data_IF_028676359711
#
_entry.id   IF_028676359711
#
_cell.length_a   1.000
_cell.length_b   1.000
_cell.length_c   1.000
_cell.angle_alpha   90.00
_cell.angle_beta   90.00
_cell.angle_gamma   90.00
#
_symmetry.space_group_name_H-M   'P 1'
#
loop_
_entity.id
_entity.type
_entity.pdbx_description
1 polymer ?
#
# COMPACT_ATOMS: atom_id res chain seq x y z
N UNK A 1 -11.36 -3.50 -5.43
CA UNK A 1 -10.33 -3.47 -6.55
C UNK A 1 -10.11 -4.88 -6.77
N UNK A 2 -9.58 -5.15 -7.95
CA UNK A 2 -9.51 -6.11 -8.36
C UNK A 2 -8.38 -5.75 -9.91
N UNK A 3 -7.17 -6.71 -9.29
CA UNK A 3 -6.14 -6.37 -10.51
C UNK A 3 -5.70 -7.40 -10.83
N UNK A 4 -5.46 -7.62 -12.08
CA UNK A 4 -5.02 -9.11 -12.35
C UNK A 4 -3.69 -9.15 -13.21
N UNK A 5 -1.72 -9.47 -13.12
CA UNK A 5 -1.08 -8.96 -13.61
C UNK A 5 -0.33 -10.32 -13.63
N UNK A 6 0.00 -10.40 -15.11
CA UNK A 6 1.18 -11.62 -15.68
C UNK A 6 1.77 -11.46 -17.03
N UNK A 7 2.20 -12.55 -17.36
CA UNK A 7 2.71 -13.00 -18.67
C UNK A 7 1.41 -13.30 -19.48
N UNK A 8 0.63 -12.86 -20.09
CA UNK A 8 -0.59 -13.41 -20.67
C UNK A 8 -0.24 -14.37 -21.94
N UNK A 9 1.24 -13.90 -22.53
CA UNK A 9 1.84 -14.54 -23.76
C UNK A 9 1.29 -13.99 -25.16
N UNK A 10 0.09 -12.26 -25.05
CA UNK A 10 -0.88 -12.31 -26.15
C UNK A 10 -0.81 -11.00 -26.38
N UNK A 11 -0.27 -10.58 -27.24
CA UNK A 11 -0.35 -9.38 -27.98
C UNK A 11 -2.26 -8.69 -28.29
N UNK A 12 -2.43 -7.44 -28.18
CA UNK A 12 -3.68 -6.91 -27.94
C UNK A 12 -3.77 -5.71 -29.36
N UNK A 13 -2.42 -5.39 -29.57
CA UNK A 13 -2.80 -4.88 -31.34
C UNK A 13 -3.22 -3.39 -30.38
N UNK A 14 -3.75 -2.63 -31.42
CA UNK A 14 -4.28 -0.98 -31.33
C UNK A 14 -5.77 -0.87 -32.20
N UNK A 15 -6.43 -2.12 -32.18
CA UNK A 15 -7.91 -2.14 -32.48
C UNK A 15 -8.62 -1.36 -31.68
N UNK A 16 -8.81 -0.24 -31.32
CA UNK A 16 -9.32 0.48 -30.23
C UNK A 16 -11.30 0.39 -30.64
N UNK A 17 -11.40 0.41 -31.84
CA UNK A 17 -12.90 0.82 -32.40
C UNK A 17 -13.34 -0.25 -32.08
N UNK A 18 -13.03 -1.61 -32.75
CA UNK A 18 -13.55 -3.17 -31.73
C UNK A 18 -13.49 -3.63 -30.42
N UNK A 19 -12.70 -2.53 -29.97
CA UNK A 19 -12.61 -3.11 -28.00
C UNK A 19 -12.45 -2.07 -27.15
N UNK A 20 -13.24 -1.05 -27.87
CA UNK A 20 -13.43 0.10 -26.69
C UNK A 20 -14.03 0.28 -25.64
N UNK A 21 -14.33 -1.27 -25.25
CA UNK A 21 -15.26 -1.33 -23.95
C UNK A 21 -13.78 -2.00 -23.21
N UNK A 22 -12.71 -2.31 -23.92
CA UNK A 22 -11.81 -3.17 -22.87
C UNK A 22 -10.44 -2.20 -22.86
N UNK A 23 -10.29 -1.60 -24.23
CA UNK A 23 -9.17 -1.26 -24.34
C UNK A 23 -9.11 0.49 -24.55
N UNK A 24 -7.90 0.95 -24.44
CA UNK A 24 -7.38 2.17 -24.75
C UNK A 24 -6.83 2.45 -26.08
N UNK A 25 -6.79 3.68 -26.65
CA UNK A 25 -6.76 4.25 -27.87
C UNK A 25 -4.84 3.87 -28.21
N UNK A 26 -4.04 3.64 -27.16
CA UNK A 26 -3.08 3.90 -27.32
C UNK A 26 -2.09 2.31 -27.35
N UNK A 27 -2.65 1.58 -27.70
CA UNK A 27 -2.57 0.35 -28.34
C UNK A 27 -0.96 0.49 -28.96
N UNK A 28 -0.33 -0.98 -29.40
CA UNK A 28 1.14 -0.35 -30.49
C UNK A 28 1.01 -0.75 -31.75
N UNK A 29 1.13 0.56 -32.10
CA UNK A 29 0.48 1.21 -33.62
C UNK A 29 0.87 0.05 -34.66
N UNK A 30 0.19 -0.70 -35.34
CA UNK A 30 0.42 -1.66 -36.27
C UNK A 30 1.45 -2.77 -35.90
N UNK A 31 0.60 -3.02 -34.59
CA UNK A 31 1.17 -4.43 -33.96
C UNK A 31 -0.08 -5.59 -34.05
N UNK A 32 -0.17 -6.80 -34.59
CA UNK A 32 -0.86 -7.72 -34.82
C UNK A 32 -1.84 -8.21 -33.49
N UNK A 33 -3.33 -8.53 -33.44
CA UNK A 33 -3.62 -9.09 -32.70
C UNK A 33 -3.23 -10.41 -32.88
N UNK A 34 -3.30 -11.57 -31.33
CA UNK A 34 -2.78 -12.66 -31.42
C UNK A 34 -4.22 -13.60 -31.06
N UNK A 35 -3.83 -14.59 -31.45
CA UNK A 35 -5.31 -15.25 -31.00
C UNK A 35 -5.28 -15.35 -29.17
N UNK A 36 -4.09 -15.81 -29.05
CA UNK A 36 -4.21 -15.33 -27.43
C UNK A 36 -4.46 -14.07 -26.84
N UNK A 37 -4.25 -13.03 -28.09
CA UNK A 37 -4.71 -11.33 -27.55
C UNK A 37 -6.13 -10.86 -27.84
N UNK A 38 -6.90 -12.14 -28.41
CA UNK A 38 -8.37 -11.90 -28.79
C UNK A 38 -9.05 -12.71 -27.82
N UNK A 39 -8.30 -14.07 -27.28
CA UNK A 39 -8.79 -14.81 -25.79
C UNK A 39 -8.70 -13.81 -24.74
N UNK A 40 -7.54 -13.14 -25.27
CA UNK A 40 -7.58 -11.87 -23.23
C UNK A 40 -8.68 -10.79 -23.32
N UNK A 41 -8.50 -10.17 -24.95
CA UNK A 41 -10.11 -8.99 -24.89
C UNK A 41 -11.26 -9.43 -24.82
N UNK A 42 -11.68 -10.85 -25.03
CA UNK A 42 -12.93 -11.51 -24.62
C UNK A 42 -13.25 -11.67 -23.46
N UNK A 43 -12.04 -12.03 -22.43
CA UNK A 43 -11.80 -12.46 -21.05
C UNK A 43 -12.31 -11.10 -20.85
N UNK A 44 -11.80 -9.83 -20.74
CA UNK A 44 -11.61 -8.95 -20.27
C UNK A 44 -13.04 -8.61 -20.36
N UNK A 45 -13.53 -8.50 -21.51
CA UNK A 45 -14.98 -8.02 -21.83
C UNK A 45 -16.17 -8.57 -20.99
N UNK A 46 -15.85 -10.31 -20.92
CA UNK A 46 -16.69 -11.00 -20.02
C UNK A 46 -16.77 -10.53 -18.47
N UNK A 47 -15.66 -10.25 -18.01
CA UNK A 47 -15.18 -9.95 -16.20
C UNK A 47 -15.22 -8.55 -16.26
N UNK A 48 -15.35 -7.70 -17.02
CA UNK A 48 -15.69 -5.93 -16.68
C UNK A 48 -14.32 -5.68 -16.27
N UNK A 49 -12.88 -6.49 -17.36
CA UNK A 49 -11.72 -5.53 -17.09
C UNK A 49 -11.51 -4.74 -18.14
N UNK A 50 -10.34 -4.34 -18.20
CA UNK A 50 -9.21 -3.28 -18.96
C UNK A 50 -8.00 -3.39 -18.99
N UNK A 51 -7.32 -3.23 -20.65
CA UNK A 51 -6.11 -3.57 -20.05
C UNK A 51 -5.32 -2.31 -20.29
N UNK A 52 -4.92 -1.97 -19.11
CA UNK A 52 -4.23 -0.92 -18.41
C UNK A 52 -3.01 0.10 -19.47
N UNK A 53 -2.37 -0.96 -19.92
CA UNK A 53 -1.13 -1.01 -20.90
C UNK A 53 -1.58 -0.19 -22.26
N UNK A 54 -2.72 -0.46 -22.95
CA UNK A 54 -3.24 0.66 -23.99
C UNK A 54 -3.85 1.65 -23.48
N UNK A 55 -4.01 2.69 -22.42
CA UNK A 55 -4.92 3.69 -22.00
C UNK A 55 -3.61 4.79 -21.82
N UNK A 56 -3.01 4.54 -21.99
CA UNK A 56 -1.78 6.10 -22.10
C UNK A 56 -0.43 5.90 -23.25
N UNK A 57 -0.70 7.51 -24.00
CA UNK A 57 0.74 7.31 -24.65
C UNK A 57 1.92 7.52 -24.25
N UNK A 58 2.65 6.65 -24.89
CA UNK A 58 3.92 6.51 -24.56
C UNK A 58 4.92 5.96 -25.98
N UNK A 59 5.81 6.47 -25.70
CA UNK A 59 6.82 5.71 -26.52
C UNK A 59 7.17 4.65 -26.88
N UNK A 60 6.86 3.49 -27.46
CA UNK A 60 7.11 2.29 -27.88
C UNK A 60 8.36 1.82 -26.78
N UNK A 61 8.88 1.61 -26.69
CA UNK A 61 10.44 1.65 -25.59
C UNK A 61 9.80 1.46 -24.38
N UNK A 62 8.18 2.03 -24.16
CA UNK A 62 7.91 2.06 -23.07
C UNK A 62 6.84 0.91 -22.67
N UNK A 63 6.68 0.45 -23.97
CA UNK A 63 4.92 -0.28 -24.26
C UNK A 63 5.95 -1.63 -24.21
N UNK A 64 6.94 -2.13 -24.84
CA UNK A 64 7.26 -3.31 -25.02
C UNK A 64 7.76 -3.50 -23.55
N UNK A 65 7.53 -4.89 -23.35
CA UNK A 65 7.79 -6.10 -22.11
C UNK A 65 8.25 -7.08 -22.69
N UNK A 66 8.65 -7.82 -23.61
CA UNK A 66 9.53 -9.07 -24.39
C UNK A 66 10.18 -7.95 -25.39
N UNK A 67 11.49 -8.76 -25.06
CA UNK A 67 12.76 -8.61 -26.07
C UNK A 67 13.38 -9.85 -26.29
N UNK A 68 12.89 -10.18 -27.44
CA UNK A 68 13.53 -11.72 -28.11
C UNK A 68 15.38 -11.68 -28.32
N UNK A 69 16.22 -12.73 -27.84
CA UNK A 69 17.20 -13.04 -28.01
C UNK A 69 17.61 -13.35 -29.28
N UNK A 70 16.05 -13.94 -30.32
CA UNK A 70 16.89 -14.14 -31.81
C UNK A 70 17.61 -12.95 -32.77
N UNK A 71 18.36 -13.56 -33.96
CA UNK A 71 19.41 -12.47 -34.72
C UNK A 71 18.29 -10.95 -35.29
N UNK A 72 16.90 -11.60 -35.02
CA UNK A 72 16.36 -10.57 -35.15
C UNK A 72 15.25 -9.55 -34.30
N UNK A 73 15.62 -9.67 -33.46
CA UNK A 73 15.77 -8.76 -31.98
C UNK A 73 14.03 -8.35 -31.93
N UNK A 74 12.89 -9.06 -31.64
CA UNK A 74 11.70 -9.24 -32.10
C UNK A 74 11.74 -8.67 -30.86
N UNK A 75 10.00 -7.23 -30.18
CA UNK A 75 10.29 -6.72 -29.39
C UNK A 75 8.72 -6.88 -29.69
N UNK A 76 7.79 -7.76 -28.46
CA UNK A 76 6.23 -7.34 -27.88
C UNK A 76 5.73 -6.83 -26.63
N UNK A 77 4.53 -6.60 -26.74
CA UNK A 77 3.51 -6.64 -25.61
C UNK A 77 3.01 -7.94 -25.26
N UNK A 78 3.59 -8.27 -24.53
CA UNK A 78 2.97 -9.77 -23.80
C UNK A 78 2.35 -9.89 -22.16
N UNK A 79 2.66 -8.94 -21.61
CA UNK A 79 2.69 -8.81 -20.16
C UNK A 79 1.97 -7.65 -20.19
N UNK A 80 0.79 -7.95 -19.09
CA UNK A 80 -0.22 -7.21 -19.05
C UNK A 80 -0.71 -6.61 -17.68
N UNK A 81 -1.52 -5.69 -17.37
CA UNK A 81 -1.88 -5.66 -16.12
C UNK A 81 -3.36 -5.13 -16.35
N UNK A 82 -3.96 -5.73 -15.72
CA UNK A 82 -5.60 -5.88 -16.39
C UNK A 82 -6.38 -5.16 -14.67
N UNK A 83 -7.64 -4.13 -15.18
CA UNK A 83 -8.19 -3.54 -13.92
C UNK A 83 -9.61 -3.97 -13.90
N UNK A 84 -10.39 -3.91 -13.04
CA UNK A 84 -11.83 -4.35 -13.29
C UNK A 84 -12.44 -2.56 -13.57
N UNK A 85 -12.90 -2.35 -14.94
CA UNK A 85 -13.29 -1.37 -15.35
C UNK A 85 -13.99 0.20 -14.19
N UNK A 86 -14.81 -0.46 -13.15
CA UNK A 86 -15.26 0.22 -12.52
C UNK A 86 -14.05 1.10 -11.88
N UNK A 87 -12.72 0.71 -11.42
CA UNK A 87 -11.55 1.47 -11.37
C UNK A 87 -10.63 1.94 -12.58
N UNK A 88 -11.33 1.80 -13.46
CA UNK A 88 -10.24 2.53 -14.63
C UNK A 88 -9.69 3.63 -14.63
N UNK A 89 -10.28 4.42 -14.24
CA UNK A 89 -10.24 6.07 -13.94
C UNK A 89 -8.93 5.88 -12.57
N UNK A 90 -8.96 5.56 -11.96
CA UNK A 90 -7.81 5.36 -10.70
C UNK A 90 -6.69 5.02 -11.25
N UNK A 91 -6.44 4.54 -12.33
CA UNK A 91 -5.25 4.17 -13.32
C UNK A 91 -4.50 5.66 -13.64
N UNK A 92 -3.45 5.83 -13.49
CA UNK A 92 -2.64 7.68 -13.16
C UNK A 92 -1.67 7.18 -14.78
N UNK A 93 -1.22 5.92 -14.49
CA UNK A 93 -0.33 5.60 -15.33
C UNK A 93 -0.01 3.81 -15.99
N UNK A 94 0.56 3.29 -17.00
CA UNK A 94 1.00 2.29 -16.93
C UNK A 94 1.82 2.06 -18.12
N UNK A 95 3.18 1.69 -17.87
CA UNK A 95 4.21 1.65 -19.06
C UNK A 95 5.52 0.48 -18.14
N UNK A 96 6.57 0.33 -19.28
CA UNK A 96 7.73 -0.33 -19.15
C UNK A 96 8.59 0.48 -18.08
N UNK A 97 9.13 -0.04 -16.97
CA UNK A 97 10.22 0.66 -16.49
C UNK A 97 11.52 -0.20 -16.39
N UNK A 98 12.76 1.14 -17.43
CA UNK A 98 13.26 0.70 -18.08
C UNK A 98 14.82 0.92 -16.84
N UNK A 99 14.55 1.17 -15.99
CA UNK A 99 15.49 0.95 -14.66
C UNK A 99 15.96 -0.01 -14.33
N UNK A 100 15.09 -1.00 -14.60
CA UNK A 100 14.91 -2.55 -13.65
C UNK A 100 15.97 -3.61 -15.07
N UNK A 101 16.73 -3.08 -16.09
CA UNK A 101 17.24 -3.99 -17.00
C UNK A 101 18.13 -4.76 -16.58
N UNK A 102 18.52 -4.86 -15.21
CA UNK A 102 19.71 -5.51 -14.64
C UNK A 102 19.93 -6.86 -14.56
N UNK A 103 18.61 -7.33 -14.77
CA UNK A 103 18.37 -9.19 -14.46
C UNK A 103 18.73 -10.07 -15.38
N UNK A 104 19.39 -9.26 -16.68
CA UNK A 104 19.53 -10.40 -17.72
C UNK A 104 18.38 -11.62 -17.89
N UNK A 105 17.36 -10.78 -17.89
CA UNK A 105 16.07 -11.28 -18.63
C UNK A 105 15.77 -10.41 -19.63
N UNK A 106 14.52 -11.40 -20.87
CA UNK A 106 14.38 -10.94 -21.97
C UNK A 106 12.91 -10.13 -21.68
N UNK A 107 12.38 -10.19 -20.69
CA UNK A 107 11.21 -9.31 -19.86
C UNK A 107 11.65 -7.91 -19.30
N UNK A 108 10.92 -7.15 -19.30
CA UNK A 108 10.93 -6.25 -18.96
C UNK A 108 9.62 -5.78 -17.77
N UNK A 109 10.03 -5.20 -16.86
CA UNK A 109 9.18 -4.73 -15.84
C UNK A 109 8.24 -3.49 -15.75
N UNK A 110 6.83 -4.43 -15.93
CA UNK A 110 5.84 -3.55 -15.87
C UNK A 110 5.02 -2.62 -15.29
N UNK A 111 4.49 -1.60 -15.07
CA UNK A 111 4.71 -0.92 -13.95
C UNK A 111 3.14 -0.21 -14.18
N UNK A 112 2.23 0.05 -12.96
CA UNK A 112 0.87 1.09 -13.34
C UNK A 112 0.67 1.69 -11.99
N UNK A 113 0.59 2.91 -12.36
CA UNK A 113 0.34 3.71 -10.92
C UNK A 113 -1.30 4.03 -11.04
N UNK A 114 -1.71 3.51 -9.57
CA UNK A 114 -3.02 3.51 -9.36
C UNK A 114 -3.10 4.61 -8.48
N UNK A 115 -4.20 5.52 -8.09
CA UNK A 115 -4.59 6.40 -7.22
C UNK A 115 -6.14 5.61 -6.95
N UNK A 116 -5.57 5.81 -5.22
CA UNK A 116 -7.02 5.00 -4.64
C UNK A 116 -7.71 5.96 -3.45
N UNK A 117 -8.72 6.67 -3.57
CA UNK A 117 -9.06 7.46 -2.76
C UNK A 117 -9.87 6.53 -1.44
N UNK A 118 -9.36 6.38 -0.55
CA UNK A 118 -10.14 5.66 0.68
C UNK A 118 -10.72 5.81 2.03
N UNK A 119 -11.99 5.75 1.81
CA UNK A 119 -12.75 6.41 3.15
C UNK A 119 -11.92 5.93 4.27
N UNK A 120 -11.48 6.81 5.49
CA UNK A 120 -10.81 6.73 6.66
C UNK A 120 -12.33 5.94 7.74
N UNK A 121 -12.19 4.97 7.41
CA UNK A 121 -13.86 3.62 8.66
C UNK A 121 -13.09 4.62 10.31
N UNK A 122 -13.68 5.17 10.83
CA UNK A 122 -12.93 5.47 12.17
C UNK A 122 -13.75 3.89 12.87
N UNK A 123 -12.54 3.33 13.20
CA UNK A 123 -12.82 2.09 13.84
C UNK A 123 -13.54 2.63 15.50
N UNK A 124 -14.51 2.72 15.68
CA UNK A 124 -15.09 3.47 17.28
C UNK A 124 -14.44 2.16 18.02
N UNK A 125 -14.28 1.03 17.69
CA UNK A 125 -13.68 0.13 18.63
C UNK A 125 -12.32 0.16 19.31
N UNK A 126 -12.08 1.58 19.19
CA UNK A 126 -10.93 1.55 20.22
C UNK A 126 -11.02 0.99 21.44
N UNK A 127 -10.38 0.06 21.88
CA UNK A 127 -10.35 -0.24 23.04
C UNK A 127 -8.89 0.06 23.46
N UNK A 128 -9.64 0.91 24.58
CA UNK A 128 -9.13 1.83 25.86
C UNK A 128 -8.58 1.31 27.04
N UNK A 129 -7.05 1.43 26.69
CA UNK A 129 -6.26 0.49 27.15
C UNK A 129 -6.18 1.47 29.03
N UNK A 130 -6.02 0.76 29.87
CA UNK A 130 -5.80 1.05 31.18
C UNK A 130 -4.49 1.04 31.33
N UNK A 131 -3.72 2.37 31.97
CA UNK A 131 -2.56 2.37 32.29
C UNK A 131 -1.68 1.16 33.55
N UNK A 132 -1.75 0.30 33.01
CA UNK A 132 -1.27 -0.87 34.16
C UNK A 132 0.19 -0.27 34.98
N UNK A 133 1.29 0.14 34.55
CA UNK A 133 1.75 0.63 35.06
C UNK A 133 1.79 1.58 36.36
N UNK A 134 0.64 2.06 36.73
CA UNK A 134 -0.05 2.46 37.64
C UNK A 134 0.37 2.10 38.83
N UNK A 135 0.05 0.39 38.59
CA UNK A 135 0.03 -0.53 39.35
C UNK A 135 1.02 -0.76 40.00
N UNK A 136 2.57 -0.47 39.57
CA UNK A 136 3.97 -0.32 40.53
C UNK A 136 3.64 0.35 42.34
N UNK A 137 2.39 1.40 41.63
CA UNK A 137 2.32 2.00 43.10
C UNK A 137 1.49 1.14 44.01
N UNK A 138 2.02 0.78 44.99
CA UNK A 138 1.10 0.10 46.13
C UNK A 138 -0.25 0.26 46.58
N UNK A 139 -0.66 1.91 46.34
CA UNK A 139 -1.44 2.72 47.14
C UNK A 139 -2.71 2.11 45.95
N UNK A 140 -2.42 2.32 44.49
CA UNK A 140 -3.25 2.02 43.42
C UNK A 140 -3.70 0.77 43.58
N UNK A 141 -2.15 -0.64 43.60
CA UNK A 141 -2.60 -1.70 43.86
C UNK A 141 -3.89 -2.26 44.47
N UNK A 142 -3.93 -1.94 46.23
CA UNK A 142 -4.59 -2.08 47.24
C UNK A 142 -5.59 -1.50 46.29
N UNK A 143 -5.79 -0.14 46.41
CA UNK A 143 -7.07 0.20 45.45
C UNK A 143 -8.11 -0.53 44.16
N UNK A 144 -7.20 -1.63 43.83
CA UNK A 144 -7.84 -2.05 42.42
C UNK A 144 -8.14 -3.14 42.92
N UNK A 145 -7.32 -3.91 43.81
CA UNK A 145 -7.97 -4.85 44.52
C UNK A 145 -9.15 -4.62 45.30
N UNK A 146 -9.42 -4.10 46.09
CA UNK A 146 -10.65 -3.72 46.34
C UNK A 146 -11.61 -3.57 45.79
N UNK A 147 -11.62 -2.82 44.83
CA UNK A 147 -12.39 -2.20 43.77
C UNK A 147 -12.75 -3.75 43.49
N UNK A 148 -11.88 -4.54 42.49
CA UNK A 148 -12.26 -5.74 41.63
C UNK A 148 -12.82 -6.87 43.22
N UNK A 149 -12.82 -6.98 44.13
CA UNK A 149 -13.18 -7.32 45.24
C UNK A 149 -14.78 -7.30 45.30
N UNK A 150 -15.19 -6.23 45.66
CA UNK A 150 -16.22 -5.55 45.41
C UNK A 150 -17.44 -6.09 44.19
N UNK A 151 -16.98 -5.61 43.27
CA UNK A 151 -17.52 -5.81 41.76
C UNK A 151 -17.57 -7.95 41.82
N UNK A 152 -16.63 -8.55 42.20
CA UNK A 152 -17.05 -9.63 42.31
C UNK A 152 -18.12 -10.27 43.35
N UNK A 153 -17.93 -9.63 44.39
CA UNK A 153 -19.00 -9.86 45.66
C UNK A 153 -20.36 -9.63 45.15
N UNK A 154 -20.09 -8.31 43.75
CA UNK A 154 -21.76 -7.95 44.02
C UNK A 154 -22.46 -9.08 42.93
N UNK A 155 -21.53 -10.21 42.15
CA UNK A 155 -21.89 -10.86 41.44
C UNK A 155 -22.21 -12.24 41.50
N UNK A 156 -22.46 -12.32 42.84
CA UNK A 156 -22.73 -13.84 43.56
C UNK A 156 -24.42 -14.17 43.26
N UNK A 157 -24.37 -14.90 42.25
CA UNK A 157 -25.10 -15.86 41.88
C UNK A 157 -25.63 -15.95 40.01
N UNK A 158 -25.36 -15.09 39.24
CA UNK A 158 -25.58 -15.62 37.77
C UNK A 158 -24.76 -16.02 37.44
N UNK A 159 -24.28 -17.59 37.49
CA UNK A 159 -23.65 -18.88 36.63
C UNK A 159 -23.88 -19.27 35.31
N UNK A 160 -23.65 -17.81 34.11
CA UNK A 160 -24.50 -18.32 32.89
C UNK A 160 -23.28 -18.96 32.14
N UNK A 161 -23.64 -19.39 31.07
CA UNK A 161 -22.75 -20.20 30.13
C UNK A 161 -21.32 -19.30 30.01
N UNK A 162 -20.46 -20.34 29.54
CA UNK A 162 -18.93 -19.97 29.57
C UNK A 162 -18.80 -18.24 28.57
N UNK A 163 -19.14 -18.12 28.26
CA UNK A 163 -19.33 -17.06 27.00
C UNK A 163 -19.34 -15.76 28.24
N UNK A 164 -20.91 -15.62 28.88
CA UNK A 164 -21.13 -14.38 29.84
C UNK A 164 -20.01 -14.47 30.73
N UNK A 165 -19.61 -15.39 31.50
CA UNK A 165 -18.47 -15.84 32.69
C UNK A 165 -17.39 -14.71 32.19
N UNK A 166 -16.97 -14.99 30.96
CA UNK A 166 -15.72 -14.72 30.39
C UNK A 166 -15.84 -12.90 30.55
N UNK A 167 -17.26 -12.24 29.47
CA UNK A 167 -17.97 -11.13 29.46
C UNK A 167 -17.62 -10.47 30.77
N UNK A 168 -18.26 -11.10 31.96
CA UNK A 168 -18.23 -10.27 32.96
C UNK A 168 -17.05 -10.33 34.08
N UNK A 169 -16.36 -11.26 33.51
CA UNK A 169 -14.84 -10.94 34.18
C UNK A 169 -14.16 -10.03 33.60
N UNK A 170 -14.09 -9.95 31.63
CA UNK A 170 -13.38 -9.24 31.46
C UNK A 170 -13.63 -7.66 31.25
N UNK A 171 -15.38 -7.58 31.91
CA UNK A 171 -15.88 -5.69 31.91
C UNK A 171 -15.52 -5.48 33.72
N UNK A 172 -15.37 -6.52 34.62
CA UNK A 172 -15.16 -6.15 35.70
C UNK A 172 -13.77 -5.68 35.90
N UNK A 173 -12.72 -6.59 35.11
CA UNK A 173 -11.34 -6.70 35.07
C UNK A 173 -11.09 -5.27 34.33
N UNK A 174 -11.45 -5.00 33.40
CA UNK A 174 -11.49 -3.89 32.26
C UNK A 174 -11.63 -2.51 32.91
N UNK A 175 -12.97 -2.23 33.86
CA UNK A 175 -14.05 -1.13 33.86
C UNK A 175 -12.40 -0.46 35.69
N UNK A 176 -12.55 -1.78 36.28
CA UNK A 176 -12.17 -1.23 37.88
C UNK A 176 -10.47 -1.16 37.14
N UNK A 177 -9.54 -1.53 36.03
CA UNK A 177 -8.79 -1.34 35.76
C UNK A 177 -8.43 0.62 35.00
N UNK A 178 -9.49 0.24 34.25
CA UNK A 178 -9.74 2.03 33.86
C UNK A 178 -10.15 2.77 35.18
N UNK A 179 -10.73 2.85 36.26
CA UNK A 179 -11.26 3.79 37.24
C UNK A 179 -9.47 4.31 37.87
N UNK A 180 -9.08 3.09 38.12
CA UNK A 180 -7.64 3.18 39.10
C UNK A 180 -6.47 4.08 38.30
N UNK A 181 -5.96 2.83 37.06
CA UNK A 181 -5.11 3.34 36.23
C UNK A 181 -5.67 4.46 35.35
N UNK A 182 -6.54 4.78 35.13
CA UNK A 182 -6.95 5.80 34.20
C UNK A 182 -6.00 5.41 32.52
N UNK A 183 -6.72 6.40 31.56
CA UNK A 183 -6.49 5.70 30.42
C UNK A 183 -5.07 5.91 30.28
N UNK A 184 -4.56 4.87 29.62
CA UNK A 184 -3.20 4.87 29.05
C UNK A 184 -3.11 5.99 27.95
N UNK A 185 -2.42 6.89 28.29
CA UNK A 185 -2.50 8.06 27.64
C UNK A 185 -1.16 7.73 26.00
N UNK A 186 -0.89 7.90 25.10
CA UNK A 186 -0.25 8.12 24.16
C UNK A 186 1.18 8.78 24.30
N UNK A 187 2.20 8.49 25.17
CA UNK A 187 3.49 8.75 24.82
C UNK A 187 3.83 8.62 23.91
N UNK A 188 4.72 10.09 23.23
CA UNK A 188 5.63 9.81 21.62
C UNK A 188 6.56 8.67 22.25
N UNK A 189 7.31 8.19 21.46
CA UNK A 189 7.54 6.57 21.46
C UNK A 189 8.78 7.08 22.21
N UNK A 190 9.59 6.02 23.23
CA UNK A 190 10.29 6.07 24.35
C UNK A 190 11.63 6.52 23.43
N UNK A 191 11.66 6.23 22.10
CA UNK A 191 13.06 6.74 21.12
C UNK A 191 12.69 8.22 20.43
N UNK A 192 11.20 8.48 20.39
CA UNK A 192 11.17 9.86 19.94
C UNK A 192 11.08 10.93 20.70
N UNK A 193 12.31 11.52 21.45
CA UNK A 193 12.43 12.11 22.21
C UNK A 193 12.55 13.80 21.53
N UNK A 194 12.49 14.87 22.28
CA UNK A 194 12.77 16.00 21.51
C UNK A 194 14.12 16.29 21.13
N UNK A 195 14.91 15.59 21.10
CA UNK A 195 16.24 15.86 20.01
C UNK A 195 15.94 14.83 18.52
N UNK A 196 15.05 14.03 18.99
CA UNK A 196 14.65 13.29 17.17
C UNK A 196 13.82 14.16 16.31
N UNK A 197 12.93 14.61 17.57
CA UNK A 197 11.95 15.70 16.99
C UNK A 197 12.21 16.77 16.02
N UNK A 198 13.77 17.27 16.99
CA UNK A 198 14.45 18.75 16.42
C UNK A 198 14.92 18.09 15.19
N UNK A 199 15.47 17.12 15.21
CA UNK A 199 16.17 16.61 13.73
C UNK A 199 14.98 15.85 12.54
N UNK A 200 14.06 15.66 12.89
CA UNK A 200 13.30 15.15 11.68
C UNK A 200 12.64 16.63 11.28
N UNK A 201 12.71 17.70 12.11
CA UNK A 201 11.96 19.15 11.32
C UNK A 201 13.09 19.61 10.62
N UNK A 202 14.33 19.82 11.08
CA UNK A 202 15.63 19.73 10.45
C UNK A 202 16.13 19.26 9.12
N UNK A 203 16.18 17.77 8.85
CA UNK A 203 15.64 17.31 8.09
C UNK A 203 14.47 17.73 6.63
N UNK A 204 13.25 17.94 7.12
CA UNK A 204 12.06 18.43 6.20
C UNK A 204 12.41 19.68 6.08
N UNK A 205 12.65 20.39 6.55
CA UNK A 205 13.26 21.71 6.12
C UNK A 205 14.19 22.08 4.66
N UNK A 206 15.41 20.96 5.01
CA UNK A 206 16.16 21.09 4.30
C UNK A 206 15.76 20.22 3.09
N UNK A 207 14.94 19.39 3.22
CA UNK A 207 14.62 18.44 1.91
C UNK A 207 13.45 19.66 0.92
N UNK A 208 12.83 20.70 1.94
CA UNK A 208 12.12 21.13 1.10
C UNK A 208 13.07 22.66 0.41
N UNK A 209 13.75 22.82 1.27
CA UNK A 209 14.62 23.61 0.33
C UNK A 209 15.57 22.73 -0.79
N UNK A 210 15.79 21.61 -0.72
CA UNK A 210 16.37 21.14 -1.65
C UNK A 210 15.68 21.15 -2.80
N UNK A 211 14.30 21.09 -2.26
CA UNK A 211 13.15 20.63 -3.52
C UNK A 211 12.87 22.12 -4.78
N UNK A 212 13.34 23.17 -3.77
CA UNK A 212 13.19 24.28 -4.61
C UNK A 212 14.34 24.55 -5.14
N UNK A 213 15.37 24.24 -4.84
CA UNK A 213 16.82 24.19 -5.54
C UNK A 213 16.95 23.94 -7.33
N UNK A 214 16.36 22.70 -7.22
CA UNK A 214 16.03 21.70 -7.99
C UNK A 214 15.24 21.59 -9.43
N UNK A 215 14.89 23.01 -9.50
CA UNK A 215 13.77 23.52 -10.72
C UNK A 215 14.08 24.60 -11.15
N UNK A 216 15.53 25.20 -11.01
CA UNK A 216 15.87 26.00 -11.55
C UNK A 216 17.24 25.36 -12.75
N UNK A 217 17.15 25.49 -14.22
CA UNK A 217 17.75 25.32 -15.22
C UNK A 217 18.15 23.86 -15.17
N UNK A 218 18.06 23.21 -16.33
CA UNK A 218 18.26 21.60 -16.97
C UNK A 218 19.70 21.88 -16.95
N UNK A 219 20.07 21.49 -15.69
CA UNK A 219 21.68 20.37 -16.01
C UNK A 219 21.86 19.56 -14.86
N UNK A 220 22.01 18.49 -15.35
CA UNK A 220 22.23 17.20 -14.12
C UNK A 220 23.50 17.57 -13.47
N UNK A 221 22.68 17.65 -12.24
CA UNK A 221 23.57 17.46 -10.75
C UNK A 221 24.35 16.11 -10.74
N UNK A 222 25.17 15.71 -11.20
CA UNK A 222 25.74 14.90 -10.68
C UNK A 222 26.13 14.98 -8.84
N UNK A 223 25.98 14.27 -8.23
CA UNK A 223 26.24 14.30 -6.42
C UNK A 223 26.20 12.50 -5.78
N UNK A 224 27.25 12.35 -5.97
CA UNK A 224 27.79 11.41 -5.24
C UNK A 224 27.31 10.90 -4.02
N UNK A 225 26.92 9.32 -3.86
CA UNK A 225 26.02 9.34 -2.61
C UNK A 225 27.30 8.77 -1.54
N UNK A 226 27.85 9.87 -0.73
CA UNK A 226 28.70 9.83 0.31
C UNK A 226 27.99 10.32 1.49
N UNK A 227 26.85 10.22 1.93
CA UNK A 227 26.33 10.53 2.95
C UNK A 227 26.12 9.07 3.82
N UNK A 228 26.51 7.69 3.23
CA UNK A 228 25.94 6.64 3.95
C UNK A 228 26.49 5.96 4.41
N UNK A 229 27.95 6.00 5.20
CA UNK A 229 28.81 5.16 5.11
C UNK A 229 29.47 5.59 6.54
N UNK A 230 29.05 6.26 7.51
CA UNK A 230 30.08 7.16 8.56
C UNK A 230 29.17 7.01 9.75
N UNK A 231 28.66 6.20 10.10
CA UNK A 231 28.02 5.04 11.60
C UNK A 231 28.39 3.74 11.33
N UNK A 232 29.42 2.95 10.87
CA UNK A 232 29.18 2.01 11.74
C UNK A 232 30.97 1.95 12.21
N UNK A 233 31.22 2.18 13.36
CA UNK A 233 32.46 1.79 14.04
C UNK A 233 31.76 2.22 15.71
#
# INVERSE_FOLDING_TARGET
MLVIMDDFNARVGDDYETWKEVMGKCGIIGEETTDNGLRLLEFCLVHNLSVTSTFFSHKNVHKYTHYSRNKEGTKSQIDHILINRRWRTSVEDTRVYRGADFMNTDHRLLLSKIKIKLKVMKNDNKVVKADVVQLQNPEKRIDFELKLANKFASLKDEAGNLEKNWEILKEATTSSALEVCGKKKQNKKRWFNNEVESLVEKKVKLFHKWQTIGKGDGQTANCSNTTYMEYRE
#
